data_IF_383487709992
#
_entry.id   IF_383487709992
#
_cell.length_a   1.000
_cell.length_b   1.000
_cell.length_c   1.000
_cell.angle_alpha   90.00
_cell.angle_beta   90.00
_cell.angle_gamma   90.00
#
_symmetry.space_group_name_H-M   'P 1'
#
loop_
_entity.id
_entity.type
_entity.pdbx_description
1 polymer ?
#
# COMPACT_ATOMS: atom_id res chain seq x y z
N UNK A 1 -13.51 -17.76 -2.05
CA UNK A 1 -13.02 -19.34 -2.76
C UNK A 1 -11.36 -19.28 -2.33
N UNK A 2 -10.85 -19.67 -1.70
CA UNK A 2 -9.48 -19.70 -1.51
C UNK A 2 -9.09 -20.33 -3.00
N UNK A 3 -8.04 -19.43 -3.40
CA UNK A 3 -7.24 -19.68 -4.68
C UNK A 3 -6.12 -20.49 -4.60
N UNK A 4 -5.96 -21.60 -5.10
CA UNK A 4 -4.81 -22.04 -5.69
C UNK A 4 -3.90 -21.38 -6.83
N UNK A 5 -2.00 -21.60 -6.63
CA UNK A 5 -1.40 -21.32 -7.31
C UNK A 5 -1.51 -21.40 -8.92
N UNK A 6 -2.09 -22.58 -9.52
CA UNK A 6 -2.53 -22.60 -10.57
C UNK A 6 -3.64 -21.88 -11.31
N UNK A 7 -4.16 -21.48 -10.74
CA UNK A 7 -5.56 -20.97 -11.19
C UNK A 7 -4.72 -19.75 -10.97
N UNK A 8 -4.35 -18.84 -10.37
CA UNK A 8 -3.59 -17.75 -10.42
C UNK A 8 -2.67 -17.62 -12.18
N UNK A 9 -1.77 -18.94 -11.80
CA UNK A 9 -0.90 -18.62 -13.08
C UNK A 9 -1.94 -19.34 -14.38
N UNK A 10 -3.29 -19.44 -14.51
CA UNK A 10 -3.86 -18.84 -15.67
C UNK A 10 -4.60 -18.17 -15.81
N UNK A 11 -4.74 -16.58 -14.55
CA UNK A 11 -5.61 -15.89 -14.82
C UNK A 11 -4.92 -14.98 -14.98
N UNK A 12 -3.15 -14.58 -14.44
CA UNK A 12 -2.63 -13.91 -14.71
C UNK A 12 -1.75 -13.79 -16.43
N UNK A 13 -2.10 -15.37 -17.11
CA UNK A 13 -1.39 -15.40 -18.36
C UNK A 13 -2.95 -14.50 -19.68
N UNK A 14 -4.31 -14.71 -18.39
CA UNK A 14 -5.44 -13.69 -19.27
C UNK A 14 -5.27 -12.76 -19.26
N UNK A 15 -5.01 -12.03 -18.07
CA UNK A 15 -4.58 -10.66 -18.24
C UNK A 15 -3.46 -10.25 -19.34
N UNK A 16 -2.78 -10.91 -20.42
CA UNK A 16 -1.80 -10.36 -20.99
C UNK A 16 -3.06 -10.76 -22.57
N UNK A 17 -3.73 -11.42 -22.54
CA UNK A 17 -5.04 -11.47 -23.90
C UNK A 17 -4.92 -10.52 -24.17
N UNK A 18 -5.21 -10.20 -25.65
CA UNK A 18 -5.32 -9.02 -26.85
C UNK A 18 -6.53 -8.66 -26.26
N UNK A 19 -7.60 -9.61 -25.92
CA UNK A 19 -8.95 -9.00 -25.92
C UNK A 19 -9.52 -8.74 -24.61
N UNK A 20 -10.30 -8.07 -24.59
CA UNK A 20 -10.29 -6.69 -23.18
C UNK A 20 -11.07 -7.60 -22.49
N UNK A 21 -12.58 -8.35 -22.82
CA UNK A 21 -13.35 -9.18 -22.28
C UNK A 21 -13.22 -10.28 -21.59
N UNK A 22 -12.14 -11.19 -21.88
CA UNK A 22 -10.99 -12.25 -21.18
C UNK A 22 -10.18 -11.50 -20.13
N UNK A 23 -9.64 -10.08 -20.37
CA UNK A 23 -8.48 -9.44 -19.34
C UNK A 23 -9.80 -9.17 -18.07
N UNK A 24 -10.86 -8.28 -18.73
CA UNK A 24 -12.14 -8.18 -17.31
C UNK A 24 -12.17 -9.28 -16.93
N UNK A 25 -12.53 -10.44 -17.44
CA UNK A 25 -12.83 -11.77 -17.08
C UNK A 25 -12.38 -12.05 -15.79
N UNK A 26 -10.88 -12.04 -16.48
CA UNK A 26 -9.45 -12.71 -14.83
C UNK A 26 -9.35 -11.65 -13.90
N UNK A 27 -9.28 -10.18 -14.26
CA UNK A 27 -8.98 -9.02 -13.03
C UNK A 27 -10.68 -9.45 -12.31
N UNK A 28 -11.70 -9.53 -12.71
CA UNK A 28 -13.38 -9.87 -12.03
C UNK A 28 -13.24 -11.33 -11.09
N UNK A 29 -12.51 -12.06 -12.01
CA UNK A 29 -12.11 -13.00 -11.15
C UNK A 29 -11.38 -13.01 -9.93
N UNK A 30 -9.83 -12.53 -10.05
CA UNK A 30 -9.07 -12.35 -9.65
C UNK A 30 -9.58 -11.17 -8.06
N UNK A 31 -10.31 -10.35 -8.70
CA UNK A 31 -10.47 -9.37 -7.44
C UNK A 31 -11.98 -9.93 -6.03
N UNK A 32 -12.53 -11.30 -7.07
CA UNK A 32 -13.26 -12.10 -5.91
C UNK A 32 -12.84 -12.91 -5.10
N UNK A 33 -11.88 -13.43 -5.70
CA UNK A 33 -11.01 -14.15 -4.95
C UNK A 33 -10.08 -14.19 -3.90
N UNK A 34 -9.86 -14.99 -2.66
CA UNK A 34 -9.04 -14.79 -1.84
C UNK A 34 -7.37 -15.31 -2.00
N UNK A 35 -6.59 -14.28 -2.63
CA UNK A 35 -5.30 -13.94 -2.82
C UNK A 35 -4.27 -13.48 -1.81
N UNK A 36 -3.40 -14.12 -1.77
CA UNK A 36 -2.01 -13.52 -1.18
C UNK A 36 -1.29 -12.73 -1.88
N UNK A 37 -0.89 -11.94 -1.24
CA UNK A 37 0.19 -10.89 -1.86
C UNK A 37 1.35 -11.60 -2.09
N UNK A 38 2.08 -12.44 -2.02
CA UNK A 38 2.85 -13.64 -2.79
C UNK A 38 2.65 -14.24 -3.70
N UNK A 39 1.42 -14.52 -4.15
CA UNK A 39 1.23 -15.17 -5.30
C UNK A 39 0.62 -13.97 -6.68
N UNK A 40 0.75 -12.94 -5.85
CA UNK A 40 0.24 -11.70 -7.35
C UNK A 40 1.52 -11.11 -7.35
N UNK A 41 2.12 -11.30 -6.39
CA UNK A 41 4.21 -10.70 -6.63
C UNK A 41 4.50 -11.69 -7.87
N UNK A 42 4.30 -12.66 -7.34
CA UNK A 42 4.73 -14.11 -8.15
C UNK A 42 4.76 -14.54 -10.02
N UNK A 43 3.49 -13.79 -9.95
CA UNK A 43 2.39 -13.35 -11.31
C UNK A 43 2.61 -11.94 -11.89
N UNK A 44 3.00 -11.34 -11.06
CA UNK A 44 3.55 -10.06 -12.06
C UNK A 44 2.29 -9.40 -12.07
N UNK A 45 0.89 -9.64 -10.95
CA UNK A 45 -0.18 -9.26 -11.63
C UNK A 45 -0.57 -7.49 -11.72
N UNK A 46 0.05 -6.52 -10.54
CA UNK A 46 0.25 -4.98 -10.83
C UNK A 46 0.76 -5.43 -12.18
N UNK A 47 2.02 -5.22 -12.38
CA UNK A 47 2.39 -4.92 -13.86
C UNK A 47 1.65 -4.83 -14.88
N UNK A 48 1.25 -6.62 -14.64
CA UNK A 48 0.07 -6.17 -16.22
C UNK A 48 -1.15 -5.57 -16.05
N UNK A 49 -1.69 -5.45 -15.08
CA UNK A 49 -2.83 -4.76 -15.14
C UNK A 49 -2.14 -3.20 -15.44
N UNK A 50 -1.24 -2.32 -15.04
CA UNK A 50 -0.74 -1.02 -14.81
C UNK A 50 -0.32 -0.79 -16.37
N UNK A 51 -0.12 -2.22 -17.18
CA UNK A 51 0.47 -1.83 -18.57
C UNK A 51 -0.73 -1.87 -19.83
N UNK A 52 -1.96 -2.22 -19.40
CA UNK A 52 -3.05 -2.95 -20.42
C UNK A 52 -4.39 -1.50 -19.79
N UNK A 53 -4.06 -1.11 -18.80
CA UNK A 53 -4.69 0.18 -18.21
C UNK A 53 -4.92 0.91 -17.84
N UNK A 54 -5.67 2.41 -17.72
CA UNK A 54 -5.42 3.38 -17.81
C UNK A 54 -6.26 3.65 -16.27
N UNK A 55 -5.85 4.47 -15.08
CA UNK A 55 -6.05 4.84 -14.12
C UNK A 55 -8.04 5.05 -13.70
N UNK A 56 -8.22 5.73 -15.23
CA UNK A 56 -9.78 5.96 -14.81
C UNK A 56 -10.52 4.27 -15.25
N UNK A 57 -9.87 2.63 -15.32
CA UNK A 57 -10.73 2.08 -15.90
C UNK A 57 -10.84 0.82 -13.99
N UNK A 58 -12.10 1.08 -13.84
CA UNK A 58 -12.62 0.86 -12.52
C UNK A 58 -12.31 -0.40 -12.11
N UNK A 59 -11.88 -1.33 -12.51
CA UNK A 59 -11.95 -2.77 -12.56
C UNK A 59 -9.97 -3.14 -12.13
N UNK A 60 -9.44 -2.77 -12.67
CA UNK A 60 -8.46 -2.08 -12.43
C UNK A 60 -7.75 -1.51 -11.20
N UNK A 61 -8.48 -0.45 -10.85
CA UNK A 61 -8.20 0.19 -9.96
C UNK A 61 -8.97 -0.31 -8.59
N UNK A 62 -9.41 -1.02 -8.71
CA UNK A 62 -10.09 -1.93 -8.00
C UNK A 62 -8.90 -3.03 -7.25
N UNK A 63 -8.50 -3.62 -8.22
CA UNK A 63 -7.86 -4.70 -8.32
C UNK A 63 -6.22 -4.35 -7.80
N UNK A 64 -5.88 -3.11 -8.28
CA UNK A 64 -4.75 -2.22 -7.74
C UNK A 64 -4.95 -1.86 -5.99
N UNK A 65 -5.93 -1.12 -5.93
CA UNK A 65 -6.44 -1.33 -4.12
C UNK A 65 -6.21 -2.32 -3.72
N UNK A 66 -6.41 -3.45 -4.05
CA UNK A 66 -6.68 -5.16 -3.31
C UNK A 66 -5.16 -5.78 -3.27
N UNK A 67 -4.11 -5.07 -3.95
CA UNK A 67 -2.85 -5.51 -4.22
C UNK A 67 -2.78 -4.23 -2.53
N UNK A 68 -2.71 -2.76 -2.92
CA UNK A 68 -2.32 -2.32 -1.54
C UNK A 68 -2.39 -2.16 -0.44
N UNK A 69 -4.10 -2.98 -0.50
CA UNK A 69 -4.46 -3.23 1.22
C UNK A 69 -3.64 -4.62 1.54
N UNK A 70 -3.39 -5.54 0.67
CA UNK A 70 -2.37 -6.73 1.56
C UNK A 70 -0.81 -6.55 1.27
N UNK A 71 -0.47 -5.30 0.70
CA UNK A 71 0.70 -4.76 1.23
C UNK A 71 0.66 -4.23 2.60
N UNK A 72 0.07 -3.43 2.50
CA UNK A 72 -0.47 -2.59 3.83
C UNK A 72 -0.47 -3.77 4.85
N UNK A 73 -1.57 -4.63 5.10
CA UNK A 73 -1.70 -5.53 5.89
C UNK A 73 -0.52 -7.14 6.13
N UNK A 74 0.52 -6.63 5.54
CA UNK A 74 1.59 -7.25 5.43
C UNK A 74 2.57 -6.73 6.32
N UNK A 75 2.36 -5.31 5.85
CA UNK A 75 3.44 -4.16 6.81
C UNK A 75 3.24 -3.92 8.12
N UNK A 76 2.07 -3.76 8.06
CA UNK A 76 1.22 -3.70 9.61
C UNK A 76 1.30 -5.65 10.24
N UNK A 77 1.35 -6.00 9.93
CA UNK A 77 1.35 -7.54 10.44
C UNK A 77 2.77 -8.00 10.72
N UNK A 78 3.74 -7.30 10.26
CA UNK A 78 5.02 -7.55 10.83
C UNK A 78 5.84 -6.39 11.35
N UNK A 79 4.72 -5.28 11.25
CA UNK A 79 5.20 -3.86 12.69
C UNK A 79 5.05 -4.80 13.92
N UNK A 80 5.55 -5.17 14.60
CA UNK A 80 5.62 -5.25 16.21
C UNK A 80 5.04 -3.26 16.38
N UNK A 81 3.91 -3.36 16.87
CA UNK A 81 3.82 -2.15 17.94
C UNK A 81 4.70 -2.52 19.06
N UNK A 82 5.89 -2.05 18.78
CA UNK A 82 6.69 -1.66 20.13
C UNK A 82 5.88 -0.15 20.02
N UNK A 83 4.77 -0.26 20.97
CA UNK A 83 5.10 0.54 21.95
C UNK A 83 6.59 0.32 22.57
N UNK A 84 7.73 1.29 21.99
CA UNK A 84 8.61 1.08 22.68
C UNK A 84 8.03 2.10 23.67
N UNK A 85 8.26 1.54 25.63
CA UNK A 85 7.94 2.27 26.66
C UNK A 85 8.98 3.49 26.31
N UNK A 86 8.83 4.70 26.16
CA UNK A 86 9.61 5.93 26.37
C UNK A 86 10.25 5.89 27.24
N UNK A 87 11.26 5.97 27.58
CA UNK A 87 12.26 5.87 29.14
C UNK A 87 11.43 7.08 29.97
N UNK A 88 10.75 7.11 30.60
CA UNK A 88 10.00 8.52 31.62
C UNK A 88 10.99 8.79 31.72
N UNK A 89 12.11 9.81 31.43
CA UNK A 89 12.92 10.80 32.29
C UNK A 89 11.59 11.39 32.72
N UNK A 90 11.47 11.17 33.92
CA UNK A 90 11.27 12.01 35.20
C UNK A 90 11.60 13.45 35.55
N UNK A 91 11.27 14.39 34.13
CA UNK A 91 11.45 15.62 34.74
C UNK A 91 10.52 16.18 35.30
N UNK A 92 10.65 16.42 36.86
CA UNK A 92 9.82 17.09 37.58
C UNK A 92 9.48 18.08 37.27
N UNK A 93 8.33 18.66 36.77
CA UNK A 93 7.74 19.66 36.51
C UNK A 93 7.50 20.66 37.61
N UNK A 94 7.93 21.75 37.82
CA UNK A 94 7.64 22.45 38.93
C UNK A 94 5.82 22.94 38.80
N UNK A 95 5.28 22.80 39.67
CA UNK A 95 3.51 23.30 39.70
C UNK A 95 3.36 24.02 38.92
N UNK A 96 2.17 24.13 38.21
CA UNK A 96 0.65 24.40 37.93
C UNK A 96 0.08 24.12 37.04
N UNK A 97 -1.04 23.27 36.96
CA UNK A 97 -2.48 23.65 35.83
C UNK A 97 -2.54 21.79 35.17
N UNK A 98 -3.33 21.80 35.85
CA UNK A 98 -4.58 20.53 35.06
C UNK A 98 -4.21 20.09 33.53
N UNK A 99 -4.36 18.42 33.88
CA UNK A 99 -4.62 17.55 32.70
C UNK A 99 -5.81 17.78 32.30
N UNK A 100 -5.89 17.68 30.83
CA UNK A 100 -7.02 17.44 30.36
C UNK A 100 -6.80 16.51 28.88
N UNK A 101 -7.31 15.60 28.58
CA UNK A 101 -7.45 14.94 27.44
C UNK A 101 -5.87 14.12 26.88
N UNK A 102 -5.28 13.13 27.38
CA UNK A 102 -4.30 12.69 26.72
C UNK A 102 -4.16 12.30 25.41
N UNK A 103 -4.28 13.18 24.27
CA UNK A 103 -3.96 12.88 22.64
C UNK A 103 -3.76 14.02 22.50
N UNK A 104 -2.26 14.44 22.50
CA UNK A 104 -1.58 15.46 21.72
C UNK A 104 -1.30 14.54 20.33
N UNK A 105 -1.76 14.59 19.23
CA UNK A 105 -1.33 14.74 17.83
C UNK A 105 -0.54 15.47 17.21
N UNK A 106 0.88 15.45 17.58
CA UNK A 106 2.09 15.94 17.19
C UNK A 106 1.82 16.11 15.59
N UNK A 107 1.18 17.04 14.83
CA UNK A 107 1.60 16.85 13.14
C UNK A 107 2.82 17.50 13.62
N UNK A 108 3.81 16.58 13.44
CA UNK A 108 5.44 16.65 12.92
C UNK A 108 5.60 16.39 11.64
N UNK A 109 6.34 18.15 10.84
CA UNK A 109 6.63 18.02 9.26
C UNK A 109 6.71 16.94 8.95
N UNK A 110 6.66 16.39 8.34
CA UNK A 110 7.40 15.46 6.93
C UNK A 110 8.83 15.78 6.46
N UNK A 111 9.35 15.34 7.17
CA UNK A 111 11.05 15.74 6.91
C UNK A 111 11.52 14.41 6.23
N UNK A 112 11.45 15.33 5.07
CA UNK A 112 11.99 14.71 3.78
C UNK A 112 11.87 14.94 2.06
N UNK A 113 10.62 15.48 2.61
CA UNK A 113 10.10 16.20 0.84
C UNK A 113 10.39 17.22 0.36
N UNK A 114 10.66 18.46 1.30
CA UNK A 114 11.21 19.68 0.68
C UNK A 114 12.21 19.82 0.05
N UNK A 115 13.23 18.75 1.44
CA UNK A 115 14.87 18.81 0.76
C UNK A 115 14.86 18.07 -0.65
N UNK A 116 14.06 17.52 -1.05
CA UNK A 116 14.58 16.88 -2.66
C UNK A 116 13.92 17.71 -3.87
N UNK A 117 12.72 18.79 -3.57
CA UNK A 117 12.40 19.75 -4.24
C UNK A 117 13.62 20.92 -4.09
N UNK A 118 14.07 21.68 -3.85
CA UNK A 118 15.03 22.74 -3.58
C UNK A 118 16.71 22.41 -4.38
N UNK A 119 16.84 20.99 -4.34
CA UNK A 119 18.14 20.44 -4.90
C UNK A 119 18.54 20.33 -6.63
N UNK A 120 16.90 20.41 -6.96
CA UNK A 120 16.56 20.48 -8.58
C UNK A 120 16.67 21.67 -9.03
N UNK A 121 16.19 22.97 -8.51
CA UNK A 121 16.32 24.43 -8.87
C UNK A 121 17.42 25.48 -8.76
N UNK A 122 18.65 24.35 -8.76
CA UNK A 122 20.11 25.14 -8.68
C UNK A 122 20.98 24.56 -9.77
N UNK A 123 20.35 24.25 -11.26
CA UNK A 123 21.15 24.07 -12.66
C UNK A 123 20.87 24.79 -13.50
N UNK A 124 21.04 26.44 -13.22
CA UNK A 124 21.45 27.43 -14.27
C UNK A 124 22.35 28.19 -13.45
N UNK A 125 23.73 28.42 -13.60
CA UNK A 125 24.81 29.06 -14.19
C UNK A 125 25.93 28.22 -15.23
#
# INVERSE_FOLDING_TARGET
MFVTERLISIYSGLLSSPEEDIRHFAMKWILESKVTLDLLEKYNVRMLVEQQYDITHELARHLLKKIGDLEEELENGAGFYTLTPSPVKRRRSRSTGKFVGSIEIMEGPARNLQKQLDQHCNKKQ
#
